data_IF_831728351926
#
_entry.id   IF_831728351926
#
_cell.length_a   1.000
_cell.length_b   1.000
_cell.length_c   1.000
_cell.angle_alpha   90.00
_cell.angle_beta   90.00
_cell.angle_gamma   90.00
#
_symmetry.space_group_name_H-M   'P 1'
#
loop_
_entity.id
_entity.type
_entity.pdbx_description
1 polymer ?
#
# COMPACT_ATOMS: atom_id res chain seq x y z
N UNK A 1 -19.25 -13.69 -14.23
CA UNK A 1 -20.26 -12.42 -13.18
C UNK A 1 -20.01 -11.49 -14.95
N UNK A 2 -21.25 -10.78 -15.38
CA UNK A 2 -21.18 -9.78 -16.11
C UNK A 2 -20.58 -8.93 -15.83
N UNK A 3 -19.55 -7.97 -16.63
CA UNK A 3 -19.08 -7.10 -16.12
C UNK A 3 -20.01 -6.06 -15.85
N UNK A 4 -20.45 -5.39 -14.37
CA UNK A 4 -20.87 -4.18 -14.06
C UNK A 4 -21.00 -3.09 -14.88
N UNK A 5 -21.93 -2.85 -15.89
CA UNK A 5 -22.27 -1.86 -16.25
C UNK A 5 -21.47 -0.01 -15.80
N UNK A 6 -20.77 0.13 -15.28
CA UNK A 6 -20.13 1.40 -14.99
C UNK A 6 -20.68 2.56 -15.37
N UNK A 7 -21.72 2.48 -16.54
CA UNK A 7 -22.44 3.67 -17.08
C UNK A 7 -23.31 4.49 -16.61
N UNK A 8 -24.11 2.99 -15.43
CA UNK A 8 -25.42 3.18 -14.85
C UNK A 8 -24.55 3.48 -13.72
N UNK A 9 -26.23 4.27 -12.73
CA UNK A 9 -25.55 4.40 -11.20
C UNK A 9 -25.57 2.74 -10.74
N UNK A 10 -24.46 3.18 -9.46
CA UNK A 10 -24.20 2.62 -8.66
C UNK A 10 -24.97 1.83 -7.67
N UNK A 11 -25.21 0.56 -7.76
CA UNK A 11 -26.73 0.00 -6.20
C UNK A 11 -25.66 -0.31 -5.25
N UNK A 12 -24.76 0.02 -5.05
CA UNK A 12 -23.46 -0.20 -3.96
C UNK A 12 -22.40 0.59 -4.00
N UNK A 13 -22.01 1.22 -3.07
CA UNK A 13 -21.21 2.58 -2.81
C UNK A 13 -20.55 2.81 -1.65
N UNK A 14 -18.73 2.56 -1.63
CA UNK A 14 -18.45 2.78 -0.55
C UNK A 14 -18.23 4.27 0.04
N UNK A 15 -18.40 4.51 1.33
CA UNK A 15 -18.45 5.73 1.24
C UNK A 15 -17.70 6.43 2.93
N UNK A 16 -17.23 7.50 3.17
CA UNK A 16 -16.46 7.45 4.47
C UNK A 16 -16.63 8.66 4.51
N UNK A 17 -17.07 8.76 6.32
CA UNK A 17 -17.03 9.84 7.18
C UNK A 17 -15.56 10.28 7.91
N UNK A 18 -15.19 11.31 7.57
CA UNK A 18 -14.14 12.14 8.26
C UNK A 18 -14.04 11.94 9.59
N UNK A 19 -15.14 12.67 10.04
CA UNK A 19 -15.14 12.76 11.32
C UNK A 19 -15.43 11.41 12.68
N UNK A 20 -16.06 10.64 12.16
CA UNK A 20 -16.38 9.52 12.92
C UNK A 20 -15.18 8.15 12.24
N UNK A 21 -14.08 8.43 11.32
CA UNK A 21 -13.50 8.00 10.31
C UNK A 21 -14.30 6.60 10.53
N UNK A 22 -15.26 6.65 10.25
CA UNK A 22 -16.75 4.91 9.72
C UNK A 22 -16.14 5.06 8.46
N UNK A 23 -16.05 4.24 7.69
CA UNK A 23 -15.81 3.39 6.77
C UNK A 23 -17.66 2.54 6.49
N UNK A 24 -18.31 2.50 5.34
CA UNK A 24 -19.06 1.47 4.71
C UNK A 24 -19.82 1.18 3.50
N UNK A 25 -20.25 0.26 3.06
CA UNK A 25 -20.55 0.19 2.00
C UNK A 25 -22.25 0.11 2.36
N UNK A 26 -22.94 1.03 1.00
CA UNK A 26 -24.66 0.80 1.53
C UNK A 26 -24.95 0.76 -0.11
N UNK A 27 -26.27 0.86 -0.42
CA UNK A 27 -26.96 1.67 -1.29
C UNK A 27 -26.99 3.02 -1.22
N UNK A 28 -26.90 4.10 -2.01
CA UNK A 28 -26.59 5.54 -1.73
C UNK A 28 -28.08 5.86 -1.58
N UNK A 29 -28.25 6.59 -0.62
CA UNK A 29 -29.52 7.46 0.09
C UNK A 29 -30.08 8.42 -1.14
N UNK A 30 -28.87 9.29 -1.96
CA UNK A 30 -29.17 10.47 -2.88
C UNK A 30 -28.12 10.13 -4.14
N UNK A 31 -28.71 9.93 -4.90
CA UNK A 31 -27.74 10.42 -6.46
C UNK A 31 -28.01 11.40 -7.13
N UNK A 32 -27.09 12.23 -7.56
CA UNK A 32 -27.17 13.22 -8.43
C UNK A 32 -26.24 12.90 -9.86
N UNK A 33 -26.54 13.80 -10.85
CA UNK A 33 -26.25 13.98 -12.55
C UNK A 33 -24.69 14.83 -11.84
N UNK A 34 -23.89 14.13 -12.53
CA UNK A 34 -22.46 14.71 -12.93
C UNK A 34 -22.14 15.25 -14.36
N UNK A 35 -22.70 15.59 -14.92
CA UNK A 35 -22.30 15.28 -16.14
C UNK A 35 -20.84 15.79 -16.96
N UNK A 36 -20.20 16.49 -16.60
CA UNK A 36 -19.08 17.21 -16.15
C UNK A 36 -17.71 15.97 -16.30
N UNK A 37 -18.45 15.26 -15.61
CA UNK A 37 -17.27 13.73 -15.39
C UNK A 37 -17.29 12.61 -16.41
N UNK A 38 -16.70 12.86 -17.69
CA UNK A 38 -16.69 11.66 -18.75
C UNK A 38 -16.24 10.32 -17.92
N UNK A 39 -15.61 10.10 -16.86
CA UNK A 39 -15.61 8.72 -16.30
C UNK A 39 -16.77 8.18 -15.60
N UNK A 40 -17.30 9.27 -14.64
CA UNK A 40 -18.83 8.76 -14.00
C UNK A 40 -19.72 9.36 -14.06
N UNK A 41 -20.67 9.80 -14.71
CA UNK A 41 -21.38 10.62 -14.40
C UNK A 41 -22.22 11.33 -13.79
N UNK A 42 -21.91 10.44 -12.17
CA UNK A 42 -23.03 10.10 -11.16
C UNK A 42 -21.84 10.42 -10.00
N UNK A 43 -22.79 11.19 -8.83
CA UNK A 43 -22.39 11.73 -7.22
C UNK A 43 -23.32 10.37 -6.30
N UNK A 44 -23.08 9.99 -5.59
CA UNK A 44 -23.46 9.26 -4.36
C UNK A 44 -23.07 9.89 -3.18
N UNK A 45 -24.29 9.72 -2.31
CA UNK A 45 -24.41 10.47 -1.09
C UNK A 45 -25.31 8.92 0.06
N UNK A 46 -24.43 9.01 0.87
CA UNK A 46 -24.93 8.40 2.31
C UNK A 46 -25.05 8.69 3.48
N UNK A 47 -25.73 8.41 4.54
CA UNK A 47 -26.26 8.81 5.77
C UNK A 47 -25.13 7.96 6.45
N UNK A 48 -23.93 8.73 7.30
CA UNK A 48 -23.40 7.54 8.07
C UNK A 48 -23.65 7.12 9.30
N UNK A 49 -23.95 5.85 9.80
CA UNK A 49 -24.19 5.23 10.47
C UNK A 49 -24.06 5.35 12.07
N UNK A 50 -23.04 6.33 12.10
CA UNK A 50 -22.46 6.80 13.64
C UNK A 50 -23.19 7.88 13.35
N UNK A 51 -23.24 8.61 12.78
CA UNK A 51 -23.45 10.52 13.43
C UNK A 51 -24.61 11.25 12.37
N UNK A 52 -25.56 10.27 11.68
CA UNK A 52 -26.52 10.31 10.66
C UNK A 52 -26.22 11.51 9.61
N UNK A 53 -25.02 12.38 9.42
CA UNK A 53 -24.66 13.34 8.71
C UNK A 53 -24.41 12.45 7.42
N UNK A 54 -24.84 13.40 6.36
CA UNK A 54 -24.93 13.01 5.13
C UNK A 54 -23.07 13.22 4.05
N UNK A 55 -22.98 12.05 3.53
CA UNK A 55 -21.65 11.87 3.20
C UNK A 55 -21.48 12.02 1.30
N UNK A 56 -20.50 12.40 0.75
CA UNK A 56 -20.04 11.67 -0.59
C UNK A 56 -19.36 10.29 -0.32
N UNK A 57 -19.35 10.12 -2.05
CA UNK A 57 -18.74 8.76 -2.05
C UNK A 57 -17.08 8.81 -1.33
N UNK A 58 -16.38 7.84 -0.94
CA UNK A 58 -15.03 7.86 -0.71
C UNK A 58 -14.38 7.84 -1.63
N UNK A 59 -13.34 8.95 -1.41
CA UNK A 59 -11.95 9.33 -2.72
C UNK A 59 -11.61 7.68 -3.26
N UNK A 60 -11.35 6.60 -2.09
CA UNK A 60 -11.71 5.26 -3.23
C UNK A 60 -11.99 5.05 -3.84
N UNK A 61 -13.37 4.89 -3.93
CA UNK A 61 -14.45 4.76 -4.56
C UNK A 61 -14.22 5.25 -6.31
N UNK A 62 -14.08 6.35 -5.94
CA UNK A 62 -13.85 7.64 -6.91
C UNK A 62 -12.67 6.88 -8.02
N UNK A 63 -11.41 6.53 -6.86
CA UNK A 63 -10.02 6.08 -7.78
C UNK A 63 -10.19 4.49 -8.64
N UNK A 64 -11.40 3.92 -7.86
CA UNK A 64 -11.76 2.95 -8.50
C UNK A 64 -12.97 2.84 -9.63
N UNK A 65 -13.41 3.37 -9.85
CA UNK A 65 -14.02 3.53 -11.03
C UNK A 65 -13.18 4.21 -11.82
N UNK A 66 -12.66 5.34 -11.96
CA UNK A 66 -11.29 5.83 -12.56
C UNK A 66 -10.31 4.89 -13.57
N UNK A 67 -9.79 3.36 -12.68
CA UNK A 67 -9.06 2.74 -12.40
C UNK A 67 -10.08 1.58 -13.35
N UNK A 68 -11.21 1.46 -13.03
CA UNK A 68 -11.96 0.42 -14.09
C UNK A 68 -12.07 0.78 -15.51
N UNK A 69 -12.89 2.69 -15.80
CA UNK A 69 -13.22 2.61 -16.81
C UNK A 69 -11.89 3.21 -17.77
N UNK A 70 -10.73 3.80 -17.28
CA UNK A 70 -9.48 3.97 -17.92
C UNK A 70 -8.44 3.16 -17.98
N UNK A 71 -9.14 1.01 -18.04
CA UNK A 71 -8.43 -0.03 -17.88
C UNK A 71 -7.99 0.12 -19.21
N UNK A 72 -6.44 -0.16 -19.44
CA UNK A 72 -5.69 0.49 -21.08
C UNK A 72 -5.57 -1.66 -21.13
N UNK A 73 -5.88 -2.49 -20.33
CA UNK A 73 -6.17 -4.12 -20.84
C UNK A 73 -6.37 -4.32 -22.17
N UNK A 74 -6.04 -5.52 -22.30
CA UNK A 74 -6.98 -6.11 -23.51
C UNK A 74 -8.58 -6.19 -23.53
N UNK A 75 -9.34 -5.46 -24.54
CA UNK A 75 -10.68 -5.53 -24.27
C UNK A 75 -11.11 -7.32 -25.15
N UNK A 76 -10.40 -7.60 -25.87
CA UNK A 76 -10.72 -8.98 -26.92
C UNK A 76 -11.03 -10.23 -26.55
N UNK A 77 -11.19 -11.11 -26.38
CA UNK A 77 -11.58 -12.12 -25.96
C UNK A 77 -10.05 -12.94 -26.29
N UNK A 78 -9.63 -12.66 -27.17
CA UNK A 78 -8.17 -13.79 -27.52
C UNK A 78 -7.02 -12.73 -26.53
N UNK A 79 -7.44 -11.69 -27.00
CA UNK A 79 -6.28 -10.69 -25.66
C UNK A 79 -6.22 -11.10 -24.19
N UNK A 80 -7.50 -11.24 -23.93
CA UNK A 80 -7.85 -11.66 -22.87
C UNK A 80 -7.45 -12.86 -22.03
N UNK A 81 -7.07 -13.82 -23.07
CA UNK A 81 -6.77 -15.22 -23.37
C UNK A 81 -5.25 -15.40 -23.00
N UNK A 82 -4.54 -14.36 -24.01
CA UNK A 82 -3.09 -14.61 -23.96
C UNK A 82 -2.51 -14.04 -22.66
N UNK A 83 -3.38 -12.42 -22.19
CA UNK A 83 -2.87 -12.37 -20.74
C UNK A 83 -2.99 -13.70 -19.68
N UNK A 84 -3.81 -14.54 -19.62
CA UNK A 84 -4.41 -15.39 -18.73
C UNK A 84 -3.58 -16.63 -18.83
N UNK A 85 -3.11 -16.61 -20.38
CA UNK A 85 -1.64 -17.78 -20.13
C UNK A 85 -0.30 -17.34 -20.27
N UNK A 86 -0.03 -15.59 -19.97
CA UNK A 86 0.80 -14.99 -19.55
C UNK A 86 0.94 -15.05 -17.85
N UNK A 87 0.63 -15.38 -17.68
CA UNK A 87 0.12 -15.11 -16.11
C UNK A 87 -0.07 -16.69 -15.23
N UNK A 88 -0.25 -17.56 -16.15
CA UNK A 88 -0.15 -18.71 -15.63
C UNK A 88 0.83 -19.61 -15.23
N UNK A 89 1.29 -20.09 -14.17
CA UNK A 89 1.93 -20.64 -13.68
C UNK A 89 2.94 -19.42 -12.45
N UNK A 90 2.76 -18.08 -12.47
CA UNK A 90 2.89 -17.45 -11.88
C UNK A 90 2.06 -16.42 -10.69
N UNK A 91 2.90 -15.89 -10.06
CA UNK A 91 3.82 -16.12 -9.70
C UNK A 91 4.70 -17.45 -9.82
N UNK A 92 5.55 -17.76 -10.01
CA UNK A 92 6.70 -18.73 -9.36
C UNK A 92 7.36 -18.79 -8.12
N UNK A 93 8.08 -19.71 -7.29
CA UNK A 93 8.42 -19.53 -6.05
C UNK A 93 9.90 -18.77 -5.59
N UNK A 94 10.64 -18.41 -7.02
CA UNK A 94 11.39 -17.75 -7.05
C UNK A 94 10.95 -16.05 -7.06
N UNK A 95 10.03 -15.79 -8.14
CA UNK A 95 9.24 -14.99 -8.37
C UNK A 95 8.34 -14.20 -6.83
N UNK A 96 7.79 -15.08 -6.26
CA UNK A 96 7.02 -14.47 -4.76
C UNK A 96 8.10 -14.66 -4.08
N UNK A 97 9.53 -14.43 -4.40
CA UNK A 97 10.13 -14.62 -3.20
C UNK A 97 10.98 -13.05 -3.30
N UNK A 98 11.25 -12.61 -4.34
CA UNK A 98 11.88 -11.53 -5.20
C UNK A 98 10.32 -10.60 -4.79
N UNK A 99 9.12 -10.84 -5.03
CA UNK A 99 7.96 -9.60 -5.01
C UNK A 99 7.96 -9.63 -3.30
N UNK A 100 8.49 -10.85 -2.77
CA UNK A 100 8.43 -10.78 -0.64
C UNK A 100 9.15 -9.27 -0.56
N UNK A 101 10.78 -10.11 -0.86
CA UNK A 101 11.79 -9.41 -0.57
C UNK A 101 11.85 -7.68 -1.29
N UNK A 102 10.98 -7.21 -2.43
CA UNK A 102 10.71 -5.71 -3.01
C UNK A 102 9.57 -5.58 -2.07
N UNK A 103 8.38 -6.32 -1.50
CA UNK A 103 7.29 -5.82 -0.57
C UNK A 103 7.82 -5.64 1.02
N UNK A 104 9.13 -5.84 0.94
CA UNK A 104 9.44 -5.44 2.52
C UNK A 104 10.42 -4.13 1.99
N UNK A 105 10.22 -3.43 1.46
CA UNK A 105 10.84 -2.35 0.50
C UNK A 105 9.89 -1.07 0.16
N UNK A 106 9.75 0.16 1.26
CA UNK A 106 9.22 0.83 0.26
C UNK A 106 10.62 1.46 -0.61
N UNK A 107 10.82 0.51 -1.52
CA UNK A 107 12.36 1.18 -2.10
C UNK A 107 12.09 1.93 -3.35
N UNK A 108 10.85 2.93 -3.60
CA UNK A 108 11.39 3.94 -4.46
C UNK A 108 11.83 5.02 -3.82
N UNK A 109 11.53 5.39 -2.51
CA UNK A 109 11.60 6.82 -1.51
C UNK A 109 12.58 6.13 -0.25
N UNK A 110 13.22 5.38 0.12
CA UNK A 110 13.60 4.57 0.76
C UNK A 110 15.52 5.17 0.81
N UNK A 111 15.58 6.50 1.79
CA UNK A 111 16.81 6.65 1.91
C UNK A 111 17.37 6.04 2.86
N UNK A 112 18.61 5.28 2.34
CA UNK A 112 19.59 4.50 2.95
C UNK A 112 20.76 5.52 3.46
N UNK A 113 20.26 5.53 5.12
CA UNK A 113 20.93 6.16 5.87
C UNK A 113 22.16 5.23 6.11
N UNK A 114 23.54 5.89 5.16
CA UNK A 114 24.90 5.31 5.08
C UNK A 114 25.73 5.62 6.21
N UNK A 115 25.23 6.69 7.27
CA UNK A 115 26.07 6.85 7.74
C UNK A 115 25.17 6.96 9.35
N UNK A 116 25.12 6.06 10.79
CA UNK A 116 24.54 6.57 11.94
C UNK A 116 25.21 6.69 12.75
N UNK A 117 25.36 8.34 13.37
CA UNK A 117 26.24 8.69 14.24
C UNK A 117 26.26 8.30 15.89
N UNK A 118 27.37 7.99 16.51
CA UNK A 118 27.11 7.99 17.77
C UNK A 118 26.24 8.74 18.34
N UNK A 119 25.19 8.73 18.51
CA UNK A 119 23.94 9.90 18.96
C UNK A 119 23.29 9.00 20.61
N UNK A 120 24.03 8.67 21.89
CA UNK A 120 23.20 8.25 22.81
C UNK A 120 22.18 9.11 23.42
N UNK A 121 20.65 7.95 23.30
CA UNK A 121 19.41 8.65 23.36
C UNK A 121 18.82 8.90 22.27
N UNK A 122 19.20 9.35 21.57
CA UNK A 122 19.20 9.67 20.03
C UNK A 122 18.07 8.87 19.22
N UNK A 123 18.56 8.02 18.89
CA UNK A 123 17.16 7.00 18.29
C UNK A 123 16.28 6.03 18.94
N UNK A 124 15.22 5.74 18.86
CA UNK A 124 14.28 5.07 19.30
C UNK A 124 14.58 3.97 19.97
N UNK A 125 15.61 3.05 19.45
CA UNK A 125 16.25 1.95 20.16
C UNK A 125 16.82 2.08 21.70
N UNK A 126 17.37 3.35 21.61
CA UNK A 126 18.70 3.64 22.31
C UNK A 126 17.71 3.34 23.61
N UNK A 127 16.11 2.84 24.34
CA UNK A 127 16.10 3.00 25.72
C UNK A 127 16.26 1.30 25.71
N UNK A 128 16.42 0.80 24.91
CA UNK A 128 16.01 -1.00 24.96
C UNK A 128 17.80 -1.40 24.61
N UNK A 129 18.51 -0.67 24.21
CA UNK A 129 19.91 -0.48 23.44
C UNK A 129 20.44 -1.27 24.89
N UNK A 130 21.63 -2.43 24.99
CA UNK A 130 22.25 -3.06 25.71
C UNK A 130 23.71 -2.50 25.48
N UNK A 131 24.05 -1.40 24.59
CA UNK A 131 25.53 -0.78 24.62
C UNK A 131 25.94 0.27 26.15
N UNK A 132 26.70 -0.11 26.23
CA UNK A 132 27.27 1.56 27.32
C UNK A 132 27.18 2.42 27.27
N UNK A 133 26.46 3.05 27.76
CA UNK A 133 26.35 4.95 27.35
C UNK A 133 27.54 5.47 26.85
N UNK A 134 28.43 5.41 27.78
CA UNK A 134 30.11 5.96 27.59
C UNK A 134 30.85 5.41 26.18
N UNK A 135 30.85 4.17 26.63
CA UNK A 135 30.97 3.22 25.09
C UNK A 135 30.74 3.80 24.08
N UNK A 136 29.54 4.00 23.82
CA UNK A 136 28.38 4.14 22.77
C UNK A 136 29.26 5.69 22.00
N UNK A 137 28.98 6.74 23.07
CA UNK A 137 29.68 7.74 22.94
C UNK A 137 31.06 8.19 22.58
N UNK A 138 31.40 6.83 22.71
CA UNK A 138 33.33 7.24 22.60
C UNK A 138 33.65 6.52 21.16
N UNK A 139 32.28 5.95 20.11
CA UNK A 139 32.57 5.51 18.88
C UNK A 139 32.15 6.37 17.79
N UNK A 140 32.65 6.18 16.68
CA UNK A 140 32.44 7.16 15.28
C UNK A 140 30.54 7.02 14.79
N UNK A 141 30.22 5.66 15.57
CA UNK A 141 28.91 5.59 14.61
C UNK A 141 28.21 4.78 15.67
N UNK A 142 27.00 4.06 15.93
CA UNK A 142 26.23 3.85 16.28
C UNK A 142 26.45 2.30 15.90
N UNK A 143 26.84 1.53 16.83
CA UNK A 143 27.44 -0.01 17.08
C UNK A 143 25.79 -0.95 15.94
N UNK A 144 24.86 -0.59 17.46
CA UNK A 144 24.14 -1.18 16.43
C UNK A 144 23.01 -0.97 15.52
N UNK A 145 23.26 0.18 14.62
CA UNK A 145 22.72 0.54 13.58
C UNK A 145 23.96 0.23 12.51
N UNK A 146 25.07 -0.31 13.15
CA UNK A 146 25.38 -0.69 11.90
C UNK A 146 25.45 -2.09 11.74
N UNK A 147 25.68 -2.60 13.15
CA UNK A 147 25.54 -4.59 12.92
C UNK A 147 24.08 -4.57 12.06
N UNK A 148 23.02 -4.20 11.89
CA UNK A 148 21.59 -4.22 11.46
C UNK A 148 21.97 -3.73 10.16
N UNK A 149 22.62 -2.70 9.30
CA UNK A 149 22.88 -2.43 8.04
C UNK A 149 23.92 -3.42 7.61
N UNK A 150 24.66 -4.27 8.26
CA UNK A 150 25.45 -5.14 7.88
C UNK A 150 25.15 -6.70 7.69
N UNK A 151 23.79 -6.99 8.78
CA UNK A 151 23.39 -7.86 8.79
C UNK A 151 22.49 -7.66 7.35
N UNK A 152 21.54 -6.54 7.12
CA UNK A 152 21.29 -6.30 6.05
C UNK A 152 21.42 -6.60 4.64
N UNK A 153 23.27 -6.14 4.72
CA UNK A 153 24.00 -6.18 3.43
C UNK A 153 24.47 -7.92 3.13
N UNK A 154 24.69 -8.00 4.20
CA UNK A 154 25.00 -9.81 3.99
C UNK A 154 23.55 -10.28 3.68
N UNK A 155 22.72 -10.41 3.71
CA UNK A 155 21.73 -10.63 3.84
C UNK A 155 21.35 -10.62 2.06
N UNK A 156 21.63 -9.55 1.69
CA UNK A 156 21.22 -8.84 0.38
C UNK A 156 22.92 -9.45 -0.70
N UNK A 157 24.15 -9.77 -0.14
CA UNK A 157 25.02 -10.27 -1.43
C UNK A 157 24.65 -11.44 -0.97
N UNK A 158 24.08 -12.16 -0.42
CA UNK A 158 23.97 -13.80 0.29
C UNK A 158 22.93 -14.17 -0.43
N UNK A 159 21.62 -13.61 -1.34
CA UNK A 159 20.88 -13.47 -1.61
C UNK A 159 19.60 -14.57 -0.44
N UNK A 160 19.62 -14.04 1.12
CA UNK A 160 19.43 -15.42 1.57
C UNK A 160 18.49 -14.36 3.08
N UNK A 161 17.07 -14.44 2.57
CA UNK A 161 16.33 -13.40 3.63
C UNK A 161 16.09 -13.98 4.98
N UNK A 162 16.43 -14.93 4.86
CA UNK A 162 16.44 -15.68 6.06
C UNK A 162 17.48 -15.09 7.54
N UNK A 163 18.85 -14.33 6.87
CA UNK A 163 19.05 -13.69 7.77
C UNK A 163 18.58 -12.58 8.46
N UNK A 164 17.32 -12.04 7.82
CA UNK A 164 16.66 -10.87 8.23
C UNK A 164 15.33 -11.39 9.22
N UNK A 165 15.63 -12.84 9.66
CA UNK A 165 13.83 -13.49 10.53
C UNK A 165 14.60 -13.24 11.86
N UNK A 166 13.88 -12.39 12.51
CA UNK A 166 14.42 -12.34 14.11
C UNK A 166 15.27 -11.01 14.46
N UNK A 167 15.52 -10.33 13.33
CA UNK A 167 15.57 -8.90 13.68
C UNK A 167 14.46 -7.98 13.82
#
# INVERSE_FOLDING_TARGET
MAKSDTYQPLTEVEFRCAPCERWWTAEPGRVEDWPEDEIHPWRYFGACPDCGREREQSGRQRGLLRAWRRSTGPKTAEGMAATAKNLAGHPTPEEALRTRFNGMKHGLSARVATYFPAKPDGYAFCGGCDVARDYCRAQPCCIRQTEHFMLHHAAFEQKNPKHLMGI
#
